data_IF_181429874666
#
_entry.id   IF_181429874666
#
_cell.length_a   1.000
_cell.length_b   1.000
_cell.length_c   1.000
_cell.angle_alpha   90.00
_cell.angle_beta   90.00
_cell.angle_gamma   90.00
#
_symmetry.space_group_name_H-M   'P 1'
#
loop_
_entity.id
_entity.type
_entity.pdbx_description
1 polymer ?
#
# COMPACT_ATOMS: atom_id res chain seq x y z
N UNK A 1 15.10 -1.03 -2.40
CA UNK A 1 13.72 -2.49 -1.87
C UNK A 1 14.39 -3.87 -1.88
N UNK A 2 13.99 -4.36 -0.94
CA UNK A 2 14.23 -6.03 -1.16
C UNK A 2 13.14 -6.40 -2.19
N UNK A 3 13.73 -6.72 -3.34
CA UNK A 3 12.88 -7.76 -3.57
C UNK A 3 12.80 -9.26 -2.67
N UNK A 4 11.31 -9.12 -1.69
CA UNK A 4 11.31 -10.63 -1.35
C UNK A 4 11.36 -11.68 -2.05
N UNK A 5 11.99 -12.65 -2.36
CA UNK A 5 11.86 -14.28 -3.54
C UNK A 5 9.75 -13.86 -2.91
N UNK A 6 9.32 -13.89 -3.95
CA UNK A 6 7.69 -14.46 -3.58
C UNK A 6 7.62 -15.41 -2.54
N UNK A 7 7.03 -15.25 -1.00
CA UNK A 7 7.34 -15.42 0.26
C UNK A 7 7.54 -16.73 0.03
N UNK A 8 8.69 -17.41 0.19
CA UNK A 8 9.02 -18.43 -0.41
C UNK A 8 8.72 -19.67 0.12
N UNK A 9 8.90 -20.69 -0.59
CA UNK A 9 8.45 -21.95 -0.71
C UNK A 9 8.16 -22.57 0.51
N UNK A 10 7.30 -22.42 1.45
CA UNK A 10 7.53 -22.57 2.95
C UNK A 10 6.56 -21.41 3.79
N UNK A 11 6.04 -20.27 3.38
CA UNK A 11 5.24 -19.65 4.41
C UNK A 11 3.73 -19.47 3.57
N UNK A 12 3.36 -18.75 2.53
CA UNK A 12 2.19 -18.71 1.89
C UNK A 12 2.24 -19.46 0.28
N UNK A 13 2.18 -20.84 0.60
CA UNK A 13 1.97 -21.96 -0.72
C UNK A 13 1.10 -21.35 -2.01
N UNK A 14 1.18 -21.68 -3.15
CA UNK A 14 0.79 -21.08 -4.12
C UNK A 14 -1.17 -21.31 -3.62
N UNK A 15 -1.38 -22.59 -3.66
CA UNK A 15 -2.53 -22.63 -2.66
C UNK A 15 -3.13 -21.21 -2.42
N UNK A 16 -2.60 -20.70 -1.18
CA UNK A 16 -3.06 -20.37 0.16
C UNK A 16 -2.95 -18.75 -0.69
N UNK A 17 -2.31 -18.44 -1.90
CA UNK A 17 -2.04 -17.78 -2.95
C UNK A 17 -2.91 -16.59 -3.23
N UNK A 18 -3.50 -18.11 -4.20
CA UNK A 18 -4.55 -18.15 -5.09
C UNK A 18 -6.08 -18.31 -4.19
N UNK A 19 -6.11 -18.86 -2.72
CA UNK A 19 -7.33 -18.92 -1.87
C UNK A 19 -7.52 -17.60 -1.16
N UNK A 20 -6.67 -17.04 -1.21
CA UNK A 20 -6.65 -15.34 -0.29
C UNK A 20 -6.92 -14.36 -1.44
N UNK A 21 -6.31 -14.54 -2.49
CA UNK A 21 -6.11 -13.46 -3.46
C UNK A 21 -6.47 -13.39 -4.65
N UNK A 22 -6.49 -14.47 -5.28
CA UNK A 22 -8.02 -14.92 -6.66
C UNK A 22 -9.07 -14.42 -6.55
N UNK A 23 -9.86 -14.61 -5.14
CA UNK A 23 -10.90 -13.85 -4.62
C UNK A 23 -11.72 -12.67 -4.58
N UNK A 24 -10.14 -12.01 -4.68
CA UNK A 24 -9.71 -10.09 -4.65
C UNK A 24 -9.14 -9.73 -5.25
N UNK A 25 -8.69 -10.39 -6.75
CA UNK A 25 -7.93 -9.38 -7.86
C UNK A 25 -6.60 -8.94 -7.51
N UNK A 26 -5.83 -9.58 -6.37
CA UNK A 26 -4.66 -9.30 -5.85
C UNK A 26 -3.89 -10.22 -6.26
N UNK A 27 -3.22 -9.77 -7.49
CA UNK A 27 -2.27 -10.68 -8.49
C UNK A 27 -0.52 -10.42 -7.98
N UNK A 28 -0.11 -9.64 -6.72
CA UNK A 28 1.01 -9.18 -6.96
C UNK A 28 0.96 -8.05 -5.05
N UNK A 29 1.84 -8.49 -4.30
CA UNK A 29 2.02 -7.82 -2.95
C UNK A 29 3.50 -7.60 -2.82
N UNK A 30 3.62 -6.49 -1.82
CA UNK A 30 5.05 -6.21 -1.87
C UNK A 30 4.73 -5.19 -0.08
N UNK A 31 6.30 -5.67 0.27
CA UNK A 31 6.47 -5.11 1.53
C UNK A 31 7.21 -3.85 1.06
N UNK A 32 6.27 -2.84 1.68
CA UNK A 32 6.78 -1.21 1.67
C UNK A 32 7.34 -1.05 3.00
N UNK A 33 8.54 -0.74 2.33
CA UNK A 33 9.56 0.22 3.94
C UNK A 33 9.72 1.53 3.48
N UNK A 34 9.71 2.20 4.77
CA UNK A 34 9.72 3.93 4.82
C UNK A 34 10.87 4.29 5.04
N UNK A 35 11.74 4.46 4.36
CA UNK A 35 13.41 4.79 4.17
C UNK A 35 14.12 6.31 3.89
N UNK A 36 14.73 6.81 4.32
CA UNK A 36 15.84 8.48 3.69
C UNK A 36 14.60 9.01 3.23
N UNK A 37 13.74 9.52 4.43
CA UNK A 37 12.73 10.83 3.94
C UNK A 37 13.32 11.86 4.16
N UNK A 38 13.54 12.33 2.88
CA UNK A 38 14.15 14.06 3.05
C UNK A 38 14.45 15.15 4.18
N UNK A 39 15.36 15.54 4.40
CA UNK A 39 15.96 16.07 5.66
C UNK A 39 16.25 17.60 5.93
N UNK A 40 14.71 17.86 5.70
CA UNK A 40 14.64 19.13 5.53
C UNK A 40 14.12 19.37 7.09
N UNK A 41 15.13 20.42 7.85
CA UNK A 41 14.95 21.09 9.48
C UNK A 41 13.93 22.12 9.24
N UNK A 42 12.89 21.73 9.01
CA UNK A 42 11.53 22.43 9.06
C UNK A 42 11.01 21.98 10.65
N UNK A 43 10.27 22.53 11.55
CA UNK A 43 9.60 22.25 12.66
C UNK A 43 8.19 21.35 11.92
N UNK A 44 7.71 21.73 10.99
CA UNK A 44 6.52 21.20 10.77
C UNK A 44 6.73 19.94 9.39
N UNK A 45 8.34 19.64 9.52
CA UNK A 45 8.32 18.49 8.65
C UNK A 45 7.62 16.72 9.22
N UNK A 46 7.55 15.87 8.64
CA UNK A 46 7.14 15.07 9.28
C UNK A 46 8.34 14.26 10.07
N UNK A 47 8.58 13.62 11.16
CA UNK A 47 9.39 13.03 11.77
C UNK A 47 9.62 11.13 10.47
N UNK A 48 10.47 10.62 10.75
CA UNK A 48 10.51 8.92 10.06
C UNK A 48 9.53 8.46 10.89
N UNK A 49 9.68 8.37 12.37
CA UNK A 49 8.37 7.82 12.98
C UNK A 49 7.01 7.86 12.15
N UNK A 50 6.82 9.24 12.10
CA UNK A 50 4.95 9.55 12.04
C UNK A 50 5.31 9.32 9.59
N UNK A 51 6.54 9.32 9.20
CA UNK A 51 6.21 8.74 7.85
C UNK A 51 5.54 6.89 8.08
N UNK A 52 7.13 6.55 9.17
CA UNK A 52 6.14 5.11 8.96
C UNK A 52 4.34 4.83 9.10
N UNK A 53 4.05 5.68 9.81
CA UNK A 53 2.39 5.60 10.16
C UNK A 53 1.96 5.84 8.76
N UNK A 54 2.09 6.32 8.07
CA UNK A 54 1.78 6.02 6.38
C UNK A 54 1.50 4.82 6.22
N UNK A 55 2.12 3.74 6.52
CA UNK A 55 1.73 2.80 6.51
C UNK A 55 0.93 2.05 7.17
N UNK A 56 -0.69 1.04 6.83
CA UNK A 56 -1.75 1.36 7.81
C UNK A 56 -1.44 0.10 8.94
N UNK A 57 -0.78 -0.75 9.15
CA UNK A 57 -0.19 -1.47 9.50
C UNK A 57 1.38 -2.22 9.27
N UNK A 58 2.29 -2.71 10.10
CA UNK A 58 3.50 -3.19 10.24
C UNK A 58 3.33 -4.51 9.21
N UNK A 59 2.50 -5.31 9.22
CA UNK A 59 2.11 -6.51 8.62
C UNK A 59 0.95 -6.51 7.39
N UNK A 60 1.32 -5.16 6.92
CA UNK A 60 0.16 -4.49 5.70
C UNK A 60 1.54 -5.08 4.45
N UNK A 61 0.74 -5.32 3.21
CA UNK A 61 1.18 -5.27 2.23
C UNK A 61 0.40 -4.60 0.93
N UNK A 62 1.33 -4.25 0.26
CA UNK A 62 0.87 -3.31 -0.89
C UNK A 62 0.30 -3.67 -2.33
N UNK A 63 -0.56 -3.27 -2.54
CA UNK A 63 -0.85 -4.51 -4.51
C UNK A 63 -0.65 -3.33 -5.70
N UNK A 64 0.14 -3.02 -6.35
CA UNK A 64 0.23 -2.01 -6.88
C UNK A 64 -0.77 -2.08 -7.98
N UNK A 65 -1.35 -3.08 -8.96
CA UNK A 65 -2.38 -3.19 -9.64
C UNK A 65 -3.99 -2.70 -9.28
N UNK A 66 -4.02 -2.86 -8.29
CA UNK A 66 -5.26 -2.02 -7.64
C UNK A 66 -5.10 -0.96 -6.19
N UNK A 67 -4.02 -0.39 -6.37
CA UNK A 67 -3.25 0.59 -5.24
C UNK A 67 -4.17 0.24 -4.38
N UNK A 68 -4.10 -0.58 -3.49
CA UNK A 68 -4.20 -0.71 -2.33
C UNK A 68 -3.50 -1.55 -1.41
N UNK A 69 -4.03 -2.13 -0.03
CA UNK A 69 -3.17 -2.46 1.28
C UNK A 69 -3.88 -3.49 1.76
N UNK A 70 -3.18 -4.78 2.13
CA UNK A 70 -3.58 -5.87 2.83
C UNK A 70 -2.62 -6.35 4.09
N UNK A 71 -3.94 -6.49 4.88
CA UNK A 71 -2.57 -7.43 6.00
C UNK A 71 -2.69 -8.08 6.32
N UNK A 72 -1.77 -9.01 6.75
CA UNK A 72 -1.01 -10.34 6.43
C UNK A 72 -0.27 -10.82 7.79
N UNK A 73 -1.06 -11.25 8.29
CA UNK A 73 -0.14 -11.30 10.31
C UNK A 73 -0.02 -13.04 10.15
N UNK A 74 1.11 -13.49 10.17
CA UNK A 74 1.91 -15.35 10.22
C UNK A 74 1.83 -15.79 11.56
N UNK A 75 1.39 -16.42 12.04
CA UNK A 75 1.30 -16.33 13.41
C UNK A 75 1.66 -18.33 13.38
N UNK A 76 2.18 -18.95 14.11
CA UNK A 76 2.39 -20.67 14.66
C UNK A 76 1.98 -20.27 15.96
N UNK A 77 0.72 -20.71 16.53
CA UNK A 77 0.45 -20.57 18.15
C UNK A 77 -0.68 -22.09 17.90
N UNK A 78 -1.13 -22.69 18.59
CA UNK A 78 -2.11 -23.39 19.00
C UNK A 78 -3.22 -22.80 19.93
N UNK A 79 -3.15 -21.68 20.45
CA UNK A 79 -4.09 -20.57 20.74
C UNK A 79 -4.38 -20.08 19.87
N UNK A 80 -5.78 -19.84 19.48
CA UNK A 80 -6.01 -19.12 18.45
C UNK A 80 -6.50 -17.93 18.41
N UNK A 81 -6.42 -16.86 18.03
CA UNK A 81 -7.00 -15.40 18.47
C UNK A 81 -8.67 -15.30 19.00
N UNK A 82 -9.20 -14.62 19.71
CA UNK A 82 -10.97 -14.56 20.35
C UNK A 82 -11.45 -14.70 18.62
N UNK A 83 -12.56 -15.22 18.62
CA UNK A 83 -13.57 -15.34 17.52
C UNK A 83 -14.59 -14.24 18.01
N UNK A 84 -14.32 -13.24 17.06
CA UNK A 84 -16.01 -12.02 16.88
C UNK A 84 -16.96 -12.76 17.29
N UNK A 85 -17.28 -13.87 16.45
CA UNK A 85 -18.80 -14.57 16.14
C UNK A 85 -18.53 -15.88 16.40
N UNK A 86 -20.02 -16.64 16.63
CA UNK A 86 -19.96 -17.67 16.74
C UNK A 86 -19.69 -18.49 15.15
N UNK A 87 -19.25 -19.14 14.39
CA UNK A 87 -18.39 -20.22 13.68
C UNK A 87 -20.26 -21.09 13.32
N UNK A 88 -20.37 -20.66 11.95
CA UNK A 88 -20.84 -21.80 11.03
C UNK A 88 -20.46 -23.07 11.37
N UNK A 89 -19.33 -23.49 10.67
CA UNK A 89 -18.69 -24.68 10.79
C UNK A 89 -17.48 -24.80 12.26
N UNK A 90 -17.06 -25.78 12.59
CA UNK A 90 -16.28 -26.41 13.27
C UNK A 90 -14.52 -25.89 12.77
N UNK A 91 -14.07 -25.51 14.04
CA UNK A 91 -12.46 -25.08 13.97
C UNK A 91 -11.82 -26.50 13.39
N UNK A 92 -10.66 -27.00 12.70
CA UNK A 92 -10.04 -28.06 13.00
C UNK A 92 -9.46 -28.44 14.47
N UNK A 93 -9.48 -29.81 14.45
CA UNK A 93 -9.14 -30.46 15.83
C UNK A 93 -7.75 -30.06 16.59
N UNK A 94 -7.77 -29.25 17.80
CA UNK A 94 -6.75 -28.23 18.26
C UNK A 94 -6.16 -29.42 18.78
N UNK A 95 -6.24 -30.89 19.78
CA UNK A 95 -5.03 -31.38 19.74
C UNK A 95 -4.41 -31.93 18.73
N UNK A 96 -4.60 -32.17 17.27
CA UNK A 96 -3.96 -32.64 16.91
C UNK A 96 -3.46 -31.66 16.28
N UNK A 97 -3.85 -30.12 16.12
CA UNK A 97 -3.02 -28.66 15.61
C UNK A 97 -1.79 -28.58 16.94
N UNK A 98 -1.95 -29.34 18.34
CA UNK A 98 -0.71 -28.92 19.05
C UNK A 98 0.47 -30.09 18.76
N UNK A 99 0.17 -31.48 17.71
CA UNK A 99 0.94 -32.12 17.68
C UNK A 99 2.33 -31.98 16.64
N UNK A 100 1.87 -31.20 15.93
CA UNK A 100 2.38 -30.93 14.65
C UNK A 100 2.52 -29.11 14.21
N UNK A 101 4.19 -28.57 14.96
CA UNK A 101 4.25 -27.52 14.80
C UNK A 101 4.11 -26.94 13.39
N UNK A 102 5.02 -27.36 12.50
CA UNK A 102 4.86 -27.10 10.95
C UNK A 102 4.62 -28.10 10.19
N UNK A 103 3.90 -27.95 9.23
CA UNK A 103 3.64 -28.89 8.00
C UNK A 103 4.66 -28.91 6.90
N UNK A 104 5.58 -28.36 7.11
CA UNK A 104 6.64 -27.49 6.20
C UNK A 104 7.89 -27.86 6.41
N UNK A 105 8.39 -28.30 7.90
CA UNK A 105 9.41 -28.47 8.22
C UNK A 105 9.34 -30.35 8.37
N UNK A 106 10.47 -30.70 7.42
CA UNK A 106 10.78 -32.54 7.00
C UNK A 106 12.36 -32.45 6.73
N UNK A 107 13.55 -32.31 8.33
CA UNK A 107 14.64 -32.47 8.45
C UNK A 107 14.31 -34.23 8.96
N UNK A 108 13.80 -34.85 8.54
CA UNK A 108 14.02 -36.41 8.86
C UNK A 108 15.44 -36.71 8.68
N UNK A 109 15.99 -37.68 8.83
CA UNK A 109 17.37 -38.56 9.37
C UNK A 109 17.78 -39.14 7.76
N UNK A 110 16.43 -39.27 7.01
CA UNK A 110 16.60 -40.25 6.02
C UNK A 110 15.23 -39.77 4.93
N UNK A 111 15.27 -39.92 3.55
CA UNK A 111 14.56 -39.54 2.71
C UNK A 111 13.56 -38.61 2.46
N UNK A 112 14.01 -37.52 1.29
CA UNK A 112 13.58 -36.75 0.38
C UNK A 112 12.43 -35.33 1.46
N UNK A 113 12.78 -34.29 1.36
CA UNK A 113 11.61 -33.45 1.67
C UNK A 113 10.11 -33.33 0.78
N UNK A 114 9.32 -34.33 0.89
CA UNK A 114 8.00 -33.65 0.52
C UNK A 114 7.53 -32.73 1.13
N UNK A 115 7.30 -31.57 0.05
CA UNK A 115 6.64 -30.20 0.34
C UNK A 115 5.39 -30.26 0.75
N UNK A 116 5.00 -30.42 1.66
CA UNK A 116 3.79 -30.85 2.07
C UNK A 116 3.05 -29.19 2.61
N UNK A 117 2.39 -28.82 1.59
CA UNK A 117 1.54 -27.38 1.53
C UNK A 117 0.22 -27.34 2.69
N UNK A 118 0.42 -26.70 3.96
CA UNK A 118 -1.02 -26.15 4.45
C UNK A 118 -2.06 -26.40 4.16
N UNK A 119 -2.45 -27.09 4.90
CA UNK A 119 -4.22 -27.33 4.02
C UNK A 119 -4.94 -26.42 5.32
N UNK A 120 -5.44 -25.39 4.57
CA UNK A 120 -5.98 -24.24 5.04
C UNK A 120 -7.87 -24.23 4.68
N UNK A 121 -8.48 -23.94 6.07
CA UNK A 121 -9.89 -23.52 6.79
C UNK A 121 -10.10 -22.13 6.80
N UNK A 122 -11.00 -21.42 5.57
CA UNK A 122 -10.89 -19.91 5.65
C UNK A 122 -12.27 -19.75 6.71
N UNK A 123 -12.26 -18.74 7.81
CA UNK A 123 -13.54 -18.37 8.32
C UNK A 123 -13.66 -16.88 8.26
N UNK A 124 -14.36 -16.33 7.52
CA UNK A 124 -14.77 -15.10 6.80
C UNK A 124 -14.76 -14.31 8.29
N UNK A 125 -14.31 -12.97 8.10
CA UNK A 125 -15.09 -12.13 9.65
C UNK A 125 -14.85 -12.66 10.67
N UNK A 126 -13.72 -13.69 11.27
CA UNK A 126 -14.32 -14.48 11.81
C UNK A 126 -13.14 -13.67 13.54
N UNK A 127 -12.12 -12.88 13.31
CA UNK A 127 -11.56 -12.45 14.46
C UNK A 127 -11.41 -10.97 14.30
N UNK A 128 -11.46 -10.17 15.35
CA UNK A 128 -11.33 -8.42 15.47
C UNK A 128 -10.30 -7.95 14.83
N UNK A 129 -10.06 -7.07 14.56
CA UNK A 129 -8.94 -6.24 14.12
C UNK A 129 -8.30 -5.65 15.19
N UNK A 130 -8.53 -5.19 16.86
CA UNK A 130 -8.27 -5.23 17.12
C UNK A 130 -7.44 -6.53 18.43
N UNK A 131 -7.51 -7.30 17.42
CA UNK A 131 -5.99 -8.81 18.71
C UNK A 131 -5.52 -8.57 17.32
N UNK A 132 -5.09 -7.54 16.64
CA UNK A 132 -4.05 -7.40 15.98
C UNK A 132 -2.79 -6.54 17.07
N UNK A 133 -1.48 -6.85 17.02
CA UNK A 133 -0.33 -6.33 17.24
C UNK A 133 0.48 -5.49 16.51
N UNK A 134 0.73 -4.44 16.57
CA UNK A 134 -0.45 -3.33 16.70
C UNK A 134 -2.06 -3.76 16.61
N UNK A 135 -2.33 -3.06 17.41
CA UNK A 135 -3.83 -2.46 17.18
C UNK A 135 -4.38 -2.02 16.08
N UNK A 136 -4.40 -2.62 14.92
CA UNK A 136 -5.40 -1.46 13.81
C UNK A 136 -6.47 -0.39 14.53
N UNK A 137 -6.41 0.45 14.46
CA UNK A 137 -7.39 2.03 14.48
C UNK A 137 -8.18 1.53 13.36
N UNK A 138 -9.16 0.52 13.17
CA UNK A 138 -10.52 0.80 12.40
C UNK A 138 -11.19 0.05 13.30
N UNK A 139 -12.71 1.03 13.80
CA UNK A 139 -13.44 -0.06 14.91
C UNK A 139 -14.73 -0.64 14.23
N UNK A 140 -14.56 -1.21 12.80
CA UNK A 140 -15.55 -2.24 12.37
C UNK A 140 -14.98 -3.04 11.63
N UNK A 141 -13.71 -3.18 11.89
CA UNK A 141 -12.84 -4.11 10.34
C UNK A 141 -12.46 -5.85 11.30
N UNK A 142 -13.17 -6.44 10.58
CA UNK A 142 -13.18 -7.98 10.97
C UNK A 142 -12.11 -8.60 10.04
N UNK A 143 -11.08 -9.66 10.44
CA UNK A 143 -9.91 -10.09 9.51
C UNK A 143 -11.27 -11.66 9.40
N UNK A 144 -10.51 -12.12 8.41
CA UNK A 144 -10.85 -13.74 7.99
C UNK A 144 -9.43 -13.98 8.83
N UNK A 145 -9.72 -15.04 9.35
CA UNK A 145 -8.97 -16.40 9.69
C UNK A 145 -8.74 -17.52 8.78
N UNK A 146 -7.82 -17.68 8.70
CA UNK A 146 -6.57 -19.44 8.21
C UNK A 146 -6.55 -19.91 8.90
N UNK A 147 -6.65 -21.00 8.79
CA UNK A 147 -6.55 -21.83 10.06
C UNK A 147 -5.47 -23.31 9.22
N UNK A 148 -4.51 -23.79 9.45
CA UNK A 148 -3.93 -25.20 9.20
C UNK A 148 -4.98 -26.07 9.84
N UNK A 149 -5.45 -27.08 9.55
CA UNK A 149 -5.87 -28.30 10.15
C UNK A 149 -5.30 -29.02 10.36
N UNK A 150 -3.39 -28.92 10.51
CA UNK A 150 -2.89 -30.27 10.49
C UNK A 150 -2.40 -29.67 12.21
N UNK A 151 -1.24 -28.52 11.75
CA UNK A 151 -0.31 -27.75 12.37
C UNK A 151 -1.05 -26.27 13.14
N UNK A 152 -0.05 -25.76 13.98
CA UNK A 152 -0.27 -24.92 14.62
C UNK A 152 -0.56 -23.34 13.75
N UNK A 153 0.12 -23.48 12.61
CA UNK A 153 0.36 -22.36 11.46
C UNK A 153 -1.36 -21.65 11.43
N UNK A 154 -1.36 -20.07 11.28
CA UNK A 154 -2.20 -19.56 11.39
C UNK A 154 -2.39 -18.45 10.67
N UNK A 155 -3.16 -18.00 9.38
CA UNK A 155 -3.01 -16.35 8.95
C UNK A 155 -4.36 -15.80 9.43
N UNK A 156 -4.01 -14.03 9.39
CA UNK A 156 -5.07 -13.42 9.22
C UNK A 156 -4.56 -12.08 8.62
N UNK A 157 -6.17 -12.52 8.06
CA UNK A 157 -6.11 -11.21 6.58
C UNK A 157 -7.66 -10.52 6.78
N UNK A 158 -6.98 -9.35 6.46
CA UNK A 158 -7.88 -7.91 6.53
C UNK A 158 -8.29 -7.95 4.84
N UNK A 159 -10.14 -6.81 5.04
CA UNK A 159 -10.03 -6.53 3.85
C UNK A 159 -9.48 -5.84 3.10
N UNK A 160 -9.70 -5.45 1.94
CA UNK A 160 -8.53 -4.22 0.95
C UNK A 160 -8.81 -3.03 1.55
N UNK A 161 -7.97 -2.50 2.07
CA UNK A 161 -7.53 -1.11 2.39
C UNK A 161 -7.29 -0.08 0.96
N UNK A 162 -8.39 0.36 0.64
CA UNK A 162 -7.92 1.26 -0.44
C UNK A 162 -6.62 2.37 -0.52
N UNK A 163 -6.38 2.20 -1.42
CA UNK A 163 -5.06 4.16 -1.68
C UNK A 163 -5.78 5.02 -1.54
N UNK A 164 -5.22 6.24 -1.77
CA UNK A 164 -5.59 7.43 -1.12
C UNK A 164 -5.65 8.10 -2.54
N UNK A 165 -5.82 7.26 -3.41
CA UNK A 165 -6.54 7.84 -5.48
C UNK A 165 -6.36 6.41 -5.54
N UNK A 166 -7.91 6.52 -5.90
CA UNK A 166 -8.58 4.95 -6.72
C UNK A 166 -7.81 4.47 -8.05
N UNK A 167 -7.50 3.32 -7.91
CA UNK A 167 -7.33 2.62 -9.02
C UNK A 167 -7.96 2.91 -11.04
N UNK A 168 -8.89 3.33 -10.46
CA UNK A 168 -9.73 4.23 -11.80
C UNK A 168 -9.05 5.44 -11.93
N UNK A 169 -8.95 6.08 -11.48
CA UNK A 169 -7.86 7.35 -11.01
C UNK A 169 -6.44 7.07 -12.05
N UNK A 170 -5.89 6.32 -11.52
CA UNK A 170 -4.48 6.13 -11.90
C UNK A 170 -4.52 5.45 -13.38
N UNK A 171 -5.57 4.56 -13.88
CA UNK A 171 -5.56 4.22 -14.82
C UNK A 171 -5.79 5.30 -15.90
N UNK A 172 -6.32 6.09 -15.47
CA UNK A 172 -7.08 6.84 -16.51
C UNK A 172 -6.03 7.47 -16.73
N UNK A 173 -5.37 8.32 -15.59
CA UNK A 173 -4.20 9.15 -16.10
C UNK A 173 -3.46 8.65 -16.60
N UNK A 174 -2.83 7.19 -16.10
CA UNK A 174 -1.73 6.77 -16.74
C UNK A 174 -2.11 6.47 -18.35
N UNK A 175 -3.33 6.35 -19.05
CA UNK A 175 -3.42 5.81 -20.10
C UNK A 175 -3.96 7.50 -20.96
N UNK A 176 -4.10 8.34 -20.01
CA UNK A 176 -4.04 10.17 -20.52
C UNK A 176 -2.26 10.50 -21.21
N UNK A 177 -1.85 9.93 -20.18
CA UNK A 177 -0.42 9.97 -20.07
C UNK A 177 0.14 9.71 -21.09
N UNK A 178 0.24 8.02 -21.69
CA UNK A 178 0.50 7.04 -22.28
C UNK A 178 0.52 7.86 -23.33
N UNK A 179 -1.32 7.79 -24.07
CA UNK A 179 -1.72 8.55 -25.24
C UNK A 179 -1.62 10.05 -25.69
N UNK A 180 -0.97 11.00 -24.59
CA UNK A 180 -0.29 12.19 -25.10
C UNK A 180 0.98 12.37 -26.03
N UNK A 181 1.80 10.97 -25.69
CA UNK A 181 2.72 10.92 -25.92
C UNK A 181 3.31 10.59 -27.45
N UNK A 182 3.73 11.38 -28.33
CA UNK A 182 4.23 11.41 -29.66
C UNK A 182 5.06 10.01 -30.17
N UNK A 183 5.82 9.51 -29.26
CA UNK A 183 6.39 8.76 -28.94
C UNK A 183 6.08 7.33 -28.07
N UNK A 184 6.29 5.92 -27.66
CA UNK A 184 5.58 5.35 -26.99
C UNK A 184 7.10 5.40 -25.94
N UNK A 185 6.58 5.83 -25.32
CA UNK A 185 7.84 6.54 -24.22
C UNK A 185 7.15 6.67 -22.82
N UNK A 186 7.31 6.16 -21.56
CA UNK A 186 7.06 5.81 -20.38
C UNK A 186 7.54 7.39 -19.51
N UNK A 187 8.32 8.00 -20.24
CA UNK A 187 8.77 8.78 -19.92
C UNK A 187 8.22 10.46 -19.33
N UNK A 188 6.64 10.63 -20.10
CA UNK A 188 5.89 11.47 -19.53
C UNK A 188 5.19 11.06 -18.32
N UNK A 189 4.46 9.60 -18.14
CA UNK A 189 3.88 9.37 -17.15
C UNK A 189 4.62 9.17 -15.96
N UNK A 190 6.51 8.75 -15.95
CA UNK A 190 6.97 9.21 -14.91
C UNK A 190 7.43 10.59 -14.64
N UNK A 191 7.60 11.42 -15.55
CA UNK A 191 7.81 13.09 -15.16
C UNK A 191 6.47 13.23 -14.46
N UNK A 192 5.21 13.06 -14.77
CA UNK A 192 3.85 13.71 -13.98
C UNK A 192 3.40 12.75 -12.94
N UNK A 193 4.53 11.64 -12.52
CA UNK A 193 4.00 10.96 -10.94
C UNK A 193 5.45 11.63 -10.26
N UNK A 194 6.72 12.09 -10.71
CA UNK A 194 7.84 12.72 -10.18
C UNK A 194 7.21 13.81 -10.00
N UNK A 195 6.58 14.77 -10.40
CA UNK A 195 6.03 16.30 -10.42
C UNK A 195 5.06 16.06 -8.84
N UNK A 196 4.04 15.25 -9.34
CA UNK A 196 2.97 15.04 -8.09
C UNK A 196 3.56 14.58 -6.75
N UNK A 197 4.88 13.82 -6.74
CA UNK A 197 5.50 13.17 -5.72
C UNK A 197 6.10 14.42 -5.45
N UNK A 198 6.67 15.56 -5.97
CA UNK A 198 7.56 16.32 -5.82
C UNK A 198 6.94 17.66 -4.93
N UNK A 199 5.88 17.77 -5.53
CA UNK A 199 4.35 18.83 -4.58
C UNK A 199 4.00 18.44 -3.37
N UNK A 200 3.73 16.77 -2.89
CA UNK A 200 3.77 16.29 -1.59
C UNK A 200 4.72 16.48 -1.21
N UNK A 201 6.18 16.25 -1.54
CA UNK A 201 7.08 16.40 -1.08
C UNK A 201 7.52 17.45 -0.03
N UNK A 202 7.15 18.65 -1.09
CA UNK A 202 7.47 20.18 -1.04
C UNK A 202 6.81 20.51 0.38
N UNK A 203 5.01 19.88 0.18
CA UNK A 203 4.26 20.80 0.81
C UNK A 203 4.54 19.81 2.54
N UNK A 204 5.21 18.71 2.60
CA UNK A 204 5.05 18.12 3.88
C UNK A 204 6.71 18.26 4.26
N UNK A 205 7.97 18.34 3.62
CA UNK A 205 8.93 18.87 4.59
C UNK A 205 9.56 19.91 4.24
N UNK A 206 9.37 20.63 3.32
CA UNK A 206 9.85 22.02 2.90
C UNK A 206 8.55 23.14 3.71
N UNK A 207 7.38 22.40 3.92
CA UNK A 207 6.51 23.79 4.41
C UNK A 207 5.79 24.24 3.06
N UNK A 208 6.46 24.35 1.93
CA UNK A 208 5.48 25.09 1.00
C UNK A 208 4.13 25.21 1.07
N UNK A 209 3.76 26.54 0.59
CA UNK A 209 2.35 26.84 0.98
C UNK A 209 1.90 27.90 0.19
N UNK A 210 3.03 27.94 -0.76
CA UNK A 210 2.22 28.70 -2.11
C UNK A 210 1.73 28.34 -3.03
N UNK A 211 0.35 28.80 -3.30
CA UNK A 211 -0.05 28.21 -4.78
C UNK A 211 0.03 28.57 -5.43
N UNK A 212 -0.11 27.39 -6.19
CA UNK A 212 0.41 26.29 -7.34
C UNK A 212 0.42 26.61 -8.65
N UNK A 213 0.43 27.40 -9.67
CA UNK A 213 0.12 27.98 -11.10
C UNK A 213 -0.59 27.10 -11.65
N UNK A 214 -1.62 26.89 -12.17
CA UNK A 214 -2.01 25.40 -12.94
C UNK A 214 -1.42 25.98 -14.51
N UNK A 215 -1.64 27.33 -14.95
CA UNK A 215 -1.28 27.96 -15.89
C UNK A 215 0.69 28.27 -15.97
N UNK A 216 1.22 27.97 -15.50
CA UNK A 216 2.27 27.87 -14.83
C UNK A 216 3.75 26.99 -16.13
N UNK A 217 4.14 27.85 -16.20
CA UNK A 217 5.28 27.05 -17.22
C UNK A 217 5.82 25.37 -16.88
N UNK A 218 6.70 25.41 -15.58
CA UNK A 218 6.85 24.14 -14.48
C UNK A 218 5.82 23.45 -14.87
N UNK A 219 4.35 23.54 -14.17
CA UNK A 219 3.29 22.76 -14.34
C UNK A 219 3.46 22.28 -15.73
N UNK A 220 2.89 22.87 -17.03
CA UNK A 220 2.84 22.65 -18.12
C UNK A 220 4.12 21.75 -18.53
N UNK A 221 5.12 22.15 -18.49
CA UNK A 221 6.01 21.14 -18.67
C UNK A 221 6.10 19.42 -18.22
N UNK A 222 5.47 19.62 -17.25
CA UNK A 222 5.97 18.14 -16.30
C UNK A 222 4.26 17.72 -16.20
N UNK A 223 3.14 18.24 -16.25
CA UNK A 223 1.95 17.60 -16.14
C UNK A 223 1.11 18.79 -16.87
N UNK A 224 0.29 17.83 -17.79
CA UNK A 224 -0.95 18.83 -18.48
C UNK A 224 -2.09 18.53 -17.44
N UNK A 225 -3.17 19.90 -17.60
CA UNK A 225 -3.87 19.72 -16.55
C UNK A 225 -5.40 19.40 -16.93
N UNK A 226 -5.51 18.20 -16.75
CA UNK A 226 -7.01 17.22 -16.90
C UNK A 226 -7.65 16.94 -15.70
N UNK A 227 -8.63 16.60 -16.52
CA UNK A 227 -9.94 16.65 -15.06
C UNK A 227 -9.29 15.43 -14.21
N UNK A 228 -8.83 14.30 -14.54
CA UNK A 228 -8.10 13.51 -14.18
C UNK A 228 -7.20 13.53 -12.77
N UNK A 229 -6.25 14.90 -13.80
CA UNK A 229 -5.28 15.33 -12.71
C UNK A 229 -5.77 16.21 -11.67
N UNK A 230 -6.58 16.87 -12.08
CA UNK A 230 -7.58 17.48 -10.50
C UNK A 230 -8.11 16.96 -10.13
N UNK A 231 -8.49 15.58 -10.38
CA UNK A 231 -9.10 14.49 -8.84
C UNK A 231 -7.95 14.01 -8.38
N UNK A 232 -6.75 13.61 -8.97
CA UNK A 232 -5.86 13.71 -8.36
C UNK A 232 -5.20 14.22 -6.95
N UNK A 233 -5.17 15.31 -7.34
CA UNK A 233 -5.07 16.44 -6.32
C UNK A 233 -5.90 16.74 -5.60
N UNK A 234 -7.17 16.67 -5.92
CA UNK A 234 -8.43 16.35 -4.78
C UNK A 234 -8.27 15.31 -3.69
N UNK A 235 -7.78 14.14 -4.39
CA UNK A 235 -8.11 12.77 -3.50
C UNK A 235 -6.77 13.32 -2.77
N UNK A 236 -5.65 13.61 -2.93
CA UNK A 236 -4.56 13.82 -1.90
C UNK A 236 -4.91 15.26 -1.04
N UNK A 237 -6.11 15.89 -1.33
CA UNK A 237 -6.61 16.77 -0.54
C UNK A 237 -5.58 18.21 -0.96
N UNK A 238 -5.32 18.09 -1.86
CA UNK A 238 -5.19 20.02 -2.60
C UNK A 238 -6.17 20.34 -3.01
N UNK A 239 -6.77 21.60 -3.54
CA UNK A 239 -8.08 22.19 -3.72
C UNK A 239 -7.61 23.64 -4.47
N UNK A 240 -8.26 23.43 -5.84
CA UNK A 240 -8.48 24.43 -6.83
C UNK A 240 -9.07 25.52 -6.26
N UNK A 241 -8.34 26.77 -6.68
CA UNK A 241 -9.28 28.11 -6.09
C UNK A 241 -8.63 29.31 -6.95
N UNK A 242 -8.96 30.14 -7.03
CA UNK A 242 -8.55 31.55 -7.50
C UNK A 242 -7.16 31.94 -6.95
N UNK A 243 -6.17 32.51 -7.83
CA UNK A 243 -5.00 32.62 -7.02
C UNK A 243 -5.16 34.11 -6.34
N UNK A 244 -4.88 34.43 -5.10
CA UNK A 244 -4.53 35.43 -4.49
C UNK A 244 -3.89 36.57 -4.93
N UNK A 245 -3.15 36.44 -5.64
CA UNK A 245 -2.40 37.54 -6.29
C UNK A 245 -3.70 37.59 -7.77
N UNK A 246 -4.35 37.10 -8.37
CA UNK A 246 -5.05 37.11 -9.82
C UNK A 246 -6.22 36.18 -10.04
N UNK A 247 -7.31 37.20 -9.70
CA UNK A 247 -8.53 35.88 -9.53
C UNK A 247 -9.27 35.30 -10.60
N UNK A 248 -8.48 35.85 -11.73
CA UNK A 248 -8.72 35.25 -12.70
C UNK A 248 -7.45 33.92 -13.46
N UNK A 249 -7.11 33.95 -12.72
CA UNK A 249 -6.18 32.63 -12.62
C UNK A 249 -6.14 31.37 -11.28
N UNK A 250 -6.30 30.50 -11.92
CA UNK A 250 -6.82 28.98 -11.63
C UNK A 250 -5.32 28.67 -10.81
N UNK A 251 -5.52 27.96 -9.46
CA UNK A 251 -4.18 27.39 -8.73
C UNK A 251 -4.89 26.40 -8.07
N UNK A 252 -3.83 25.13 -7.55
CA UNK A 252 -3.90 24.49 -6.66
C UNK A 252 -3.25 25.04 -4.91
N UNK A 253 -4.33 24.94 -4.23
CA UNK A 253 -4.08 25.43 -3.15
C UNK A 253 -3.93 24.38 -2.02
N UNK A 254 -2.49 24.25 -1.60
CA UNK A 254 -2.39 23.17 -0.50
C UNK A 254 -3.05 23.04 0.79
N UNK A 255 -2.91 21.85 1.15
CA UNK A 255 -3.58 21.19 2.35
C UNK A 255 -3.12 21.92 3.70
N UNK A 256 -3.70 22.13 4.56
CA UNK A 256 -3.21 22.51 5.96
C UNK A 256 -2.47 21.00 6.45
N UNK A 257 -0.83 21.42 7.19
CA UNK A 257 -0.35 20.10 7.66
C UNK A 257 -0.09 20.22 9.15
N UNK A 258 -0.59 21.53 9.93
CA UNK A 258 0.14 21.92 10.65
C UNK A 258 -0.43 20.46 12.40
N UNK A 259 0.38 19.81 12.71
CA UNK A 259 -0.15 18.58 13.49
C UNK A 259 -0.79 19.16 14.86
N UNK A 260 -0.91 20.41 15.07
CA UNK A 260 -1.82 21.07 16.40
C UNK A 260 -3.01 20.88 15.94
N UNK A 261 -3.73 20.95 15.05
CA UNK A 261 -4.73 21.20 13.96
C UNK A 261 -5.26 19.83 13.64
N UNK A 262 -6.36 19.72 14.04
CA UNK A 262 -7.73 18.33 13.92
C UNK A 262 -7.17 18.09 12.20
N UNK A 263 -7.36 19.57 11.34
CA UNK A 263 -7.53 19.01 9.67
C UNK A 263 -5.97 19.15 9.49
N UNK A 264 -5.22 19.57 10.17
CA UNK A 264 -3.46 19.56 9.78
C UNK A 264 -3.13 17.91 9.86
N UNK A 265 -3.71 17.71 10.91
CA UNK A 265 -3.45 15.77 11.38
C UNK A 265 -3.97 15.45 10.27
N UNK A 266 -4.87 15.05 9.87
CA UNK A 266 -5.86 14.78 8.72
C UNK A 266 -5.05 14.66 7.53
N UNK A 267 -4.30 16.03 7.08
CA UNK A 267 -4.33 15.86 5.57
C UNK A 267 -3.21 15.48 5.66
N UNK A 268 -2.36 15.96 6.77
CA UNK A 268 -0.92 15.40 7.11
C UNK A 268 -0.68 13.48 6.95
N UNK A 269 -1.61 12.80 7.64
CA UNK A 269 -1.50 11.34 7.41
C UNK A 269 -1.94 10.98 6.05
N UNK A 270 -3.27 11.65 5.33
CA UNK A 270 -3.79 11.38 3.84
C UNK A 270 -2.44 12.26 3.04
N UNK A 271 -1.64 12.53 2.89
CA UNK A 271 -0.51 12.92 2.13
C UNK A 271 0.68 12.01 1.87
N UNK A 272 1.04 11.63 3.37
CA UNK A 272 2.32 10.67 3.35
C UNK A 272 1.68 9.37 3.15
N UNK A 273 0.67 8.93 3.35
CA UNK A 273 -0.07 7.85 2.55
C UNK A 273 0.16 8.01 0.95
N UNK A 274 -0.43 8.97 0.62
CA UNK A 274 -0.03 8.95 -1.12
C UNK A 274 1.07 9.38 -1.49
N UNK A 275 2.08 9.84 -0.39
CA UNK A 275 3.58 9.73 -1.33
C UNK A 275 3.80 8.03 -0.74
N UNK A 276 4.03 7.31 0.40
CA UNK A 276 4.54 6.36 0.55
C UNK A 276 4.34 5.14 -1.00
N UNK A 277 2.69 5.18 -0.97
CA UNK A 277 1.88 4.90 -2.42
C UNK A 277 2.45 4.82 -3.92
N UNK A 278 2.82 6.29 -3.90
CA UNK A 278 2.79 6.61 -5.11
C UNK A 278 4.83 6.39 -5.12
N UNK A 279 5.03 6.60 -3.83
CA UNK A 279 6.96 6.09 -4.21
C UNK A 279 7.17 4.89 -4.67
N UNK A 280 6.32 3.52 -3.33
CA UNK A 280 6.02 2.39 -4.02
C UNK A 280 5.82 1.77 -5.22
N UNK A 281 4.45 2.79 -5.89
CA UNK A 281 4.53 2.32 -7.06
C UNK A 281 5.29 2.67 -8.01
N UNK A 282 6.21 3.53 -8.04
CA UNK A 282 7.06 4.06 -8.88
C UNK A 282 8.48 3.27 -8.80
N UNK A 283 9.43 2.66 -7.41
CA UNK A 283 10.16 1.78 -7.64
C UNK A 283 9.91 0.62 -7.96
N UNK A 284 8.67 -0.17 -7.48
CA UNK A 284 8.11 -1.35 -8.22
C UNK A 284 8.52 -1.24 -9.95
N UNK A 285 7.85 -0.37 -10.62
CA UNK A 285 8.35 0.26 -12.07
C UNK A 285 9.64 0.87 -12.31
N UNK A 286 10.29 0.67 -11.69
CA UNK A 286 11.57 0.74 -12.04
C UNK A 286 12.55 -0.47 -12.17
N UNK A 287 11.86 -1.34 -11.45
CA UNK A 287 12.53 -2.66 -11.83
C UNK A 287 11.90 -3.45 -13.02
N UNK A 288 10.45 -3.20 -13.28
CA UNK A 288 10.16 -3.43 -14.49
C UNK A 288 10.91 -2.91 -15.61
N UNK A 289 10.86 -1.86 -15.65
CA UNK A 289 11.78 -0.67 -16.31
C UNK A 289 13.07 -1.01 -16.84
N UNK A 290 14.19 -1.34 -15.64
CA UNK A 290 15.52 -2.07 -16.02
C UNK A 290 15.69 -3.22 -17.08
N UNK A 291 14.12 -4.13 -16.98
CA UNK A 291 13.99 -5.14 -18.25
C UNK A 291 13.81 -4.90 -19.78
N UNK A 292 13.40 -3.58 -19.64
CA UNK A 292 13.20 -2.90 -21.43
C UNK A 292 14.55 -1.70 -21.13
N UNK A 293 15.65 -2.56 -21.47
CA UNK A 293 17.19 -2.29 -21.72
C UNK A 293 17.10 -1.03 -23.03
N UNK A 294 16.78 0.10 -22.39
CA UNK A 294 17.34 1.25 -23.06
C UNK A 294 18.54 1.55 -22.97
N UNK A 295 19.47 0.72 -23.83
CA UNK A 295 20.47 1.76 -24.33
C UNK A 295 20.73 3.15 -24.59
N UNK A 296 21.17 3.70 -23.68
CA UNK A 296 20.93 4.96 -24.34
C UNK A 296 22.58 4.91 -25.12
N UNK A 297 22.08 5.21 -26.58
CA UNK A 297 22.93 5.59 -27.29
C UNK A 297 23.26 7.06 -27.25
#
# INVERSE_FOLDING_TARGET
MAEHPPLGPGILSKALFDAIFHDRDLYSLFSVEVFDIPCDKNPLSPTLAEARTSIPHPHAFYCDDLNCWVILDWRSSSVLPPLARPLSTPLPDHTRRMQIKSCIEGEGPSSRPTYVSHHWHRYKRAVHATQLDPLLIRNDTALDLYVCCQCSTYCLVSEVIPGVISTDLLSEFFDERWRSSASEKLKPVLLAWDFILTTIENRLWKNETRALPISGPQFKRNLVWTDTARQIFEAIGFKTGPSPENQNETVLLPPPIDPVTPEGRESRKKLLRAWAEITASLSMDSDKFDRYDFTVE
#
